data_IF_399770435591
#
_entry.id   IF_399770435591
#
_cell.length_a   1.000
_cell.length_b   1.000
_cell.length_c   1.000
_cell.angle_alpha   90.00
_cell.angle_beta   90.00
_cell.angle_gamma   90.00
#
_symmetry.space_group_name_H-M   'P 1'
#
loop_
_entity.id
_entity.type
_entity.pdbx_description
1 polymer ?
#
# COMPACT_ATOMS: atom_id res chain seq x y z
N UNK A 1 8.50 -9.83 6.88
CA UNK A 1 6.94 -9.72 6.43
C UNK A 1 7.11 -8.35 5.62
N UNK A 2 6.65 -8.22 4.59
CA UNK A 2 6.25 -7.77 3.60
C UNK A 2 4.61 -7.30 3.78
N UNK A 3 4.09 -6.14 3.84
CA UNK A 3 3.05 -5.51 4.42
C UNK A 3 2.55 -4.25 3.46
N UNK A 4 1.06 -4.05 2.82
CA UNK A 4 1.18 -3.00 2.18
C UNK A 4 -0.23 -2.51 3.21
N UNK A 5 -0.15 -1.01 3.38
CA UNK A 5 -0.77 -0.13 3.50
C UNK A 5 -1.64 0.60 2.86
N UNK A 6 -2.35 1.02 3.54
CA UNK A 6 -3.39 2.33 2.63
C UNK A 6 -3.51 3.34 4.00
N UNK A 7 -4.18 4.67 3.12
CA UNK A 7 -4.05 5.80 4.05
C UNK A 7 -4.77 6.56 3.20
N UNK A 8 -5.29 8.41 4.31
CA UNK A 8 -5.69 8.71 3.61
C UNK A 8 -5.25 10.35 3.68
N UNK A 9 -4.08 10.26 3.86
CA UNK A 9 -2.85 10.92 3.67
C UNK A 9 -2.69 11.74 1.98
N UNK A 10 -2.86 13.26 2.05
CA UNK A 10 -2.50 13.81 0.68
C UNK A 10 -1.22 14.26 0.32
N UNK A 11 -0.55 14.41 0.99
CA UNK A 11 0.95 14.31 1.07
C UNK A 11 1.69 13.25 1.13
N UNK A 12 2.71 12.96 0.66
CA UNK A 12 3.53 12.22 0.48
C UNK A 12 4.97 12.64 1.49
N UNK A 13 4.07 11.74 2.27
CA UNK A 13 4.84 11.81 3.89
C UNK A 13 6.50 11.43 4.02
N UNK A 14 7.13 12.00 4.20
CA UNK A 14 8.53 12.60 4.11
C UNK A 14 9.75 11.31 5.15
N UNK A 15 8.67 10.41 5.82
CA UNK A 15 9.68 9.86 6.74
C UNK A 15 9.79 8.29 6.29
N UNK A 16 10.63 7.74 5.85
CA UNK A 16 10.62 5.91 5.86
C UNK A 16 10.40 5.03 6.91
N UNK A 17 9.24 5.18 7.70
CA UNK A 17 8.83 4.39 8.40
C UNK A 17 7.17 4.85 8.84
N UNK A 18 6.60 5.50 8.15
CA UNK A 18 4.95 5.01 8.38
C UNK A 18 4.47 6.66 7.13
N UNK A 19 3.51 5.88 6.08
CA UNK A 19 2.37 6.67 5.78
C UNK A 19 2.09 8.11 6.11
N UNK A 20 1.27 9.12 5.86
CA UNK A 20 1.15 10.44 6.17
C UNK A 20 -0.58 10.12 7.10
N UNK A 21 -1.09 9.39 6.84
CA UNK A 21 -1.74 8.96 7.38
C UNK A 21 -3.18 7.46 7.54
N UNK A 22 -1.88 6.08 7.82
CA UNK A 22 -2.21 5.13 8.08
C UNK A 22 -4.04 5.04 8.14
N UNK A 23 -4.24 4.29 7.70
CA UNK A 23 -5.88 3.62 8.10
C UNK A 23 -5.71 2.02 8.18
N UNK A 24 -5.36 1.29 7.46
CA UNK A 24 -5.32 -0.18 7.28
C UNK A 24 -3.89 -0.46 6.92
N UNK A 25 -3.84 -1.75 6.95
CA UNK A 25 -2.59 -2.63 6.56
C UNK A 25 -3.14 -4.19 6.55
N UNK A 26 -2.29 -4.68 5.50
CA UNK A 26 -2.60 -6.17 5.51
C UNK A 26 -1.83 -7.04 4.74
N UNK A 27 -1.50 -8.20 5.08
CA UNK A 27 0.10 -8.79 4.70
C UNK A 27 -0.20 -9.44 2.96
N UNK A 28 1.05 -9.43 3.13
CA UNK A 28 1.00 -9.35 0.95
C UNK A 28 1.50 -10.80 0.98
N UNK A 29 0.99 -11.19 -0.63
CA UNK A 29 1.01 -12.21 -1.21
C UNK A 29 2.49 -11.84 -2.25
N UNK A 30 3.35 -12.31 -2.02
CA UNK A 30 4.55 -11.62 -2.67
C UNK A 30 5.07 -12.61 -3.57
N UNK A 31 5.37 -12.71 -5.17
CA UNK A 31 5.79 -13.28 -6.18
C UNK A 31 7.14 -12.53 -6.44
N UNK A 32 8.34 -13.30 -6.33
CA UNK A 32 9.71 -13.08 -7.34
C UNK A 32 8.95 -13.67 -8.51
N UNK A 33 9.01 -12.96 -9.19
CA UNK A 33 9.30 -13.42 -10.86
C UNK A 33 10.76 -13.29 -10.92
N UNK A 34 11.28 -13.76 -12.34
CA UNK A 34 12.87 -14.41 -12.14
C UNK A 34 13.59 -13.19 -12.78
N UNK A 35 13.26 -11.81 -12.36
CA UNK A 35 13.07 -10.24 -13.56
C UNK A 35 13.48 -9.56 -11.71
N UNK A 36 14.08 -8.56 -12.46
CA UNK A 36 14.51 -7.46 -10.84
C UNK A 36 13.27 -6.83 -10.82
N UNK A 37 12.33 -7.42 -10.28
CA UNK A 37 10.97 -6.91 -9.87
C UNK A 37 9.99 -7.64 -8.77
N UNK A 38 9.90 -7.24 -7.64
CA UNK A 38 8.93 -7.67 -6.91
C UNK A 38 7.50 -7.68 -6.78
N UNK A 39 6.39 -8.10 -7.28
CA UNK A 39 5.31 -8.51 -7.30
C UNK A 39 4.67 -8.01 -5.32
N UNK A 40 4.27 -7.30 -5.20
CA UNK A 40 3.60 -7.23 -3.91
C UNK A 40 1.57 -6.65 -3.89
N UNK A 41 0.71 -7.70 -3.70
CA UNK A 41 -0.62 -7.54 -3.64
C UNK A 41 -1.12 -7.89 -2.53
N UNK A 42 -2.01 -6.27 -2.18
CA UNK A 42 -2.77 -6.62 -0.55
C UNK A 42 -4.55 -6.20 -1.00
N UNK A 43 -4.67 -6.95 -0.27
CA UNK A 43 -6.50 -7.21 -0.34
C UNK A 43 -7.20 -6.41 1.12
N UNK A 44 -8.16 -5.49 0.77
CA UNK A 44 -8.68 -4.81 1.64
C UNK A 44 -10.33 -5.15 1.40
N UNK A 45 -10.63 -5.86 2.39
CA UNK A 45 -12.07 -6.23 2.51
C UNK A 45 -12.95 -5.29 2.55
N UNK A 46 -14.44 -5.48 2.80
CA UNK A 46 -15.27 -4.53 2.69
C UNK A 46 -15.90 -3.97 4.49
N UNK A 47 -14.73 -4.66 5.31
CA UNK A 47 -14.48 -4.39 6.94
C UNK A 47 -13.84 -3.27 6.76
N UNK A 48 -12.86 -3.07 6.00
CA UNK A 48 -11.32 -2.75 6.86
C UNK A 48 -11.64 -0.63 6.06
N UNK A 49 -11.20 -0.19 6.59
CA UNK A 49 -11.03 1.44 6.24
C UNK A 49 -12.37 1.61 5.32
N UNK A 50 -13.56 1.25 6.30
CA UNK A 50 -14.83 1.67 5.51
C UNK A 50 -15.31 2.96 5.97
N UNK A 51 -15.58 4.01 5.05
CA UNK A 51 -16.21 5.27 5.65
C UNK A 51 -15.01 6.26 5.09
N UNK A 52 -13.46 6.10 4.37
CA UNK A 52 -12.39 6.51 4.40
C UNK A 52 -12.53 6.77 2.90
N UNK A 53 -11.77 7.70 2.53
CA UNK A 53 -11.29 8.04 1.35
C UNK A 53 -9.67 8.43 0.95
N UNK A 54 -9.87 6.63 0.58
CA UNK A 54 -8.07 6.41 0.23
C UNK A 54 -7.47 7.45 -0.73
N UNK A 55 -6.44 7.55 -0.28
CA UNK A 55 -5.48 8.71 -1.55
C UNK A 55 -4.08 8.13 -1.33
N UNK A 56 -3.64 7.69 -0.05
CA UNK A 56 -2.24 6.65 -0.43
C UNK A 56 -1.93 5.48 -0.06
N UNK A 57 -1.06 5.12 -0.65
CA UNK A 57 -0.64 3.25 -0.48
C UNK A 57 1.19 3.36 -0.40
N UNK A 58 1.51 2.07 0.37
CA UNK A 58 2.92 2.19 0.82
C UNK A 58 3.10 0.40 1.34
N UNK A 59 4.25 -0.11 0.91
CA UNK A 59 4.81 -0.84 0.98
C UNK A 59 5.53 -1.41 1.90
N UNK A 60 5.54 -1.92 3.14
CA UNK A 60 6.70 -2.21 4.38
C UNK A 60 7.37 -3.41 3.63
N UNK A 61 8.52 -3.27 4.47
CA UNK A 61 9.58 -4.97 4.82
C UNK A 61 9.81 -4.62 6.03
N UNK A 62 9.12 -5.25 7.08
CA UNK A 62 9.33 -5.02 8.62
C UNK A 62 8.67 -3.64 8.92
N UNK A 63 9.68 -3.02 9.75
CA UNK A 63 9.01 -1.59 10.07
C UNK A 63 9.68 -0.55 9.15
N UNK A 64 10.10 -0.90 8.03
CA UNK A 64 10.79 0.15 7.11
C UNK A 64 9.83 0.35 5.97
N UNK A 65 9.30 2.15 5.57
CA UNK A 65 8.32 1.63 3.91
C UNK A 65 9.22 2.18 2.81
N UNK A 66 9.29 1.06 2.44
CA UNK A 66 10.15 0.53 1.15
C UNK A 66 9.87 1.35 0.14
N UNK A 67 8.22 1.94 -0.21
CA UNK A 67 7.91 2.91 -1.11
C UNK A 67 6.49 3.42 -0.89
N UNK A 68 5.78 4.82 -1.15
CA UNK A 68 4.89 5.08 -1.15
C UNK A 68 4.72 6.05 -2.37
N UNK A 69 3.11 5.93 -2.67
CA UNK A 69 2.11 6.67 -3.42
C UNK A 69 0.95 7.20 -3.34
N UNK A 70 0.86 8.59 -3.79
CA UNK A 70 -0.59 8.96 -3.75
C UNK A 70 -1.17 8.83 -5.12
N UNK A 71 -2.83 8.53 -4.80
CA UNK A 71 -3.65 9.08 -6.02
C UNK A 71 -5.14 9.59 -5.41
N UNK A 72 -5.54 9.50 -6.44
CA UNK A 72 -6.77 10.78 -6.62
C UNK A 72 -7.79 10.12 -5.69
N UNK A 73 -8.38 9.96 -4.74
CA UNK A 73 -9.50 9.75 -3.40
C UNK A 73 -10.25 8.48 -3.82
N UNK A 74 -10.52 7.17 -3.47
CA UNK A 74 -10.73 6.65 -3.92
C UNK A 74 -12.12 6.12 -2.50
N UNK A 75 -13.06 6.53 -2.42
CA UNK A 75 -14.01 6.18 -1.20
C UNK A 75 -14.14 4.94 -1.08
N UNK A 76 -13.74 4.44 0.26
CA UNK A 76 -14.84 2.75 0.51
C UNK A 76 -15.56 2.62 1.62
N UNK A 77 -16.84 2.05 0.87
CA UNK A 77 -17.88 1.84 1.93
C UNK A 77 -17.87 0.25 2.27
N UNK A 78 -18.56 -0.22 2.96
CA UNK A 78 -19.45 -1.92 3.31
C UNK A 78 -19.98 -2.47 1.85
N UNK A 79 -19.67 -2.45 0.95
CA UNK A 79 -19.69 -3.36 -0.28
C UNK A 79 -18.46 -3.11 -1.05
N UNK A 80 -17.30 -2.13 -0.71
CA UNK A 80 -16.46 -1.81 -1.89
C UNK A 80 -15.07 -2.56 -1.30
N UNK A 81 -14.57 -3.33 -1.98
CA UNK A 81 -13.43 -4.08 -1.89
C UNK A 81 -12.57 -3.47 -2.51
N UNK A 82 -10.98 -3.31 -1.79
CA UNK A 82 -10.28 -2.73 -2.55
C UNK A 82 -8.71 -3.88 -2.45
N UNK A 83 -8.59 -3.56 -4.10
CA UNK A 83 -7.29 -4.82 -4.33
C UNK A 83 -6.40 -3.24 -4.96
N UNK A 84 -4.91 -3.48 -3.97
CA UNK A 84 -3.63 -2.68 -4.39
C UNK A 84 -2.79 -3.91 -4.86
N UNK A 85 -2.24 -3.42 -6.09
CA UNK A 85 -1.00 -4.12 -6.84
C UNK A 85 -0.28 -3.45 -6.97
N UNK A 86 1.21 -3.58 -6.69
CA UNK A 86 2.25 -2.79 -6.55
C UNK A 86 3.72 -3.60 -7.33
N UNK A 87 4.14 -3.06 -8.07
CA UNK A 87 5.50 -3.46 -8.94
C UNK A 87 6.85 -2.88 -8.28
N UNK A 88 7.40 -2.76 -7.65
CA UNK A 88 8.52 -2.87 -7.30
C UNK A 88 9.80 -3.15 -8.25
N UNK A 89 10.71 -2.34 -9.11
CA UNK A 89 11.48 -2.38 -10.33
C UNK A 89 12.72 -1.70 -9.29
N UNK A 90 13.77 -3.03 -9.21
CA UNK A 90 15.04 -2.35 -9.02
C UNK A 90 15.95 -2.14 -10.24
N UNK A 91 16.59 -0.88 -10.45
CA UNK A 91 17.97 -0.62 -11.70
C UNK A 91 19.09 -0.83 -10.45
N UNK A 92 20.17 -1.51 -11.47
CA UNK A 92 21.32 -2.09 -10.94
C UNK A 92 21.40 -0.15 -11.01
N UNK A 93 22.24 0.84 -10.22
CA UNK A 93 22.98 1.59 -10.18
C UNK A 93 24.75 1.13 -10.63
#
# INVERSE_FOLDING_TARGET
MSEVAIGTGSTSGESDTALASEVARTVVATTEPETPSVFVAGFFGSAEANGQDITEVGVYAGDWLLNHATFPAKSKDSQTTLTVEITLTFSAV
#
